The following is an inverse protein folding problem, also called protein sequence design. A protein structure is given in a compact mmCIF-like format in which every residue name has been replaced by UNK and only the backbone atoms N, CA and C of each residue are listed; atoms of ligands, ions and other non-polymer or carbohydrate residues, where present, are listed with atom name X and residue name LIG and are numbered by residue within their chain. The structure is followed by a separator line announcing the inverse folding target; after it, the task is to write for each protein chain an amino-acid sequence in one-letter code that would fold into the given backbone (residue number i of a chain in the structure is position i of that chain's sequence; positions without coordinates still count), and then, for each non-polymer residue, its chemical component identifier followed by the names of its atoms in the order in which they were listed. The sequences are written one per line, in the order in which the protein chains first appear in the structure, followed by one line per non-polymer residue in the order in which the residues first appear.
data_IF_748716480284
#
_entry.id   IF_748716480284
#
_cell.length_a   1.000
_cell.length_b   1.000
_cell.length_c   1.000
_cell.angle_alpha   90.00
_cell.angle_beta   90.00
_cell.angle_gamma   90.00
#
_symmetry.space_group_name_H-M   'P 1'
#
loop_
_entity.id
_entity.type
_entity.pdbx_description
1 polymer ?
#
# COMPACT_ATOMS: atom_id res chain seq x y z
N UNK A 1 73.37 43.52 -30.56
CA UNK A 1 73.31 41.96 -29.95
C UNK A 1 72.46 41.28 -29.66
N UNK A 2 71.29 41.16 -30.19
CA UNK A 2 71.02 40.07 -30.47
C UNK A 2 70.36 38.92 -29.74
N UNK A 3 69.23 38.95 -29.42
CA UNK A 3 68.34 37.29 -29.09
C UNK A 3 68.69 36.49 -27.73
N UNK A 4 67.25 36.07 -27.53
CA UNK A 4 67.23 35.13 -27.30
C UNK A 4 65.57 34.83 -26.72
N UNK A 5 64.43 34.30 -27.21
CA UNK A 5 63.24 34.08 -26.87
C UNK A 5 63.20 32.62 -25.76
N UNK A 6 61.79 32.36 -25.44
CA UNK A 6 61.08 31.75 -24.74
C UNK A 6 61.18 30.91 -23.58
N UNK A 7 60.43 31.12 -22.50
CA UNK A 7 59.67 29.74 -21.98
C UNK A 7 58.53 30.52 -21.20
N UNK A 8 57.11 30.22 -22.11
CA UNK A 8 56.01 30.37 -21.23
C UNK A 8 55.94 29.21 -20.02
N UNK A 9 56.27 29.40 -18.66
CA UNK A 9 55.78 28.47 -17.78
C UNK A 9 54.54 28.85 -17.13
N UNK A 10 53.27 28.09 -17.34
CA UNK A 10 52.72 28.88 -16.52
C UNK A 10 52.72 28.46 -15.50
N UNK A 11 52.11 29.37 -14.54
CA UNK A 11 52.12 29.33 -13.32
C UNK A 11 50.52 28.75 -12.30
N UNK A 12 50.47 27.34 -12.28
CA UNK A 12 49.72 26.73 -11.20
C UNK A 12 49.61 27.31 -10.18
N UNK A 13 48.30 28.27 -9.42
CA UNK A 13 48.02 28.79 -8.28
C UNK A 13 47.32 27.60 -8.00
N UNK A 14 48.58 27.25 -6.52
CA UNK A 14 47.85 25.89 -5.78
C UNK A 14 46.57 26.69 -5.05
N UNK A 15 45.09 26.05 -5.30
CA UNK A 15 44.32 26.01 -4.31
C UNK A 15 44.03 25.72 -3.49
N UNK A 16 43.93 26.44 -2.19
CA UNK A 16 43.87 25.98 -0.92
C UNK A 16 43.07 25.00 -0.63
N UNK A 17 43.19 23.86 -0.61
CA UNK A 17 42.56 22.55 -0.12
C UNK A 17 41.92 23.13 1.39
N UNK A 18 40.52 23.35 1.62
CA UNK A 18 40.24 23.63 3.25
C UNK A 18 40.14 21.98 3.55
N UNK A 19 40.92 21.63 4.60
CA UNK A 19 40.58 20.43 5.36
C UNK A 19 39.71 20.79 6.48
N UNK A 20 38.40 20.29 5.80
CA UNK A 20 37.12 19.86 6.46
C UNK A 20 37.97 19.20 8.03
N UNK A 21 37.60 19.63 8.94
CA UNK A 21 38.28 18.96 10.26
C UNK A 21 37.03 18.24 10.17
N UNK A 22 37.20 16.84 10.57
CA UNK A 22 35.84 16.00 10.92
C UNK A 22 36.10 16.11 12.41
N UNK A 23 35.06 16.47 13.05
CA UNK A 23 34.27 16.85 14.67
C UNK A 23 34.37 15.16 14.72
N UNK A 24 35.61 14.72 15.36
CA UNK A 24 35.25 13.46 16.15
C UNK A 24 34.09 13.81 17.72
N UNK A 25 33.01 13.29 17.08
CA UNK A 25 31.99 13.54 18.92
C UNK A 25 32.65 12.56 19.55
N UNK A 26 33.23 13.16 20.20
CA UNK A 26 33.46 12.41 21.68
C UNK A 26 32.85 12.62 22.60
N UNK A 27 32.03 11.29 23.04
CA UNK A 27 31.36 11.24 24.44
C UNK A 27 31.73 11.37 25.95
N UNK A 28 30.99 12.74 26.49
CA UNK A 28 31.21 12.94 27.81
C UNK A 28 30.83 11.95 28.61
N UNK A 29 31.52 11.16 29.30
CA UNK A 29 30.31 9.98 30.50
C UNK A 29 30.14 10.44 31.68
N UNK A 30 30.08 11.85 31.72
CA UNK A 30 29.54 12.27 32.81
C UNK A 30 28.02 12.71 33.15
N UNK A 31 27.20 11.61 33.69
CA UNK A 31 25.98 11.48 33.12
C UNK A 31 24.87 10.34 32.62
N UNK A 32 26.22 9.31 32.19
CA UNK A 32 24.99 8.26 31.19
C UNK A 32 24.74 7.60 32.88
N UNK A 33 22.82 7.46 32.48
CA UNK A 33 22.56 6.24 32.97
C UNK A 33 22.38 4.59 32.51
N UNK A 34 22.38 3.82 33.31
CA UNK A 34 22.60 2.26 32.65
C UNK A 34 21.39 2.08 32.74
N UNK A 35 20.76 1.59 31.74
CA UNK A 35 19.28 0.90 31.80
C UNK A 35 19.85 -0.54 31.16
N UNK A 36 19.31 -1.58 32.08
CA UNK A 36 18.96 -3.33 31.63
C UNK A 36 17.43 -3.24 31.26
N UNK A 37 16.95 -3.62 29.99
CA UNK A 37 15.97 -3.84 29.46
C UNK A 37 15.43 -5.08 28.64
N UNK A 38 14.75 -5.78 29.01
CA UNK A 38 14.16 -7.01 28.19
C UNK A 38 12.80 -6.45 27.18
N UNK A 39 12.28 -5.38 26.92
CA UNK A 39 11.41 -5.33 25.80
C UNK A 39 11.90 -4.01 25.32
N UNK A 40 11.64 -3.56 24.17
CA UNK A 40 12.31 -2.75 23.21
C UNK A 40 10.85 -2.66 22.47
N UNK A 41 10.51 -1.66 21.81
CA UNK A 41 8.91 -1.13 21.32
C UNK A 41 9.37 0.03 20.38
N UNK A 42 8.94 0.00 19.12
CA UNK A 42 9.53 1.44 18.25
C UNK A 42 8.12 1.39 17.59
N UNK A 43 7.52 3.28 17.47
CA UNK A 43 7.01 3.41 16.78
C UNK A 43 7.34 4.97 16.04
N UNK A 44 7.02 5.47 14.79
CA UNK A 44 7.22 6.01 13.64
C UNK A 44 6.47 6.87 13.41
N UNK A 45 6.79 7.89 13.47
CA UNK A 45 5.93 9.23 12.53
C UNK A 45 6.78 10.16 11.99
N UNK A 46 6.59 11.36 11.12
CA UNK A 46 6.81 11.51 9.85
C UNK A 46 8.51 12.69 10.25
N UNK A 47 8.50 12.91 11.64
CA UNK A 47 9.48 13.39 11.79
C UNK A 47 10.05 12.78 12.99
N UNK A 48 9.78 11.91 13.53
CA UNK A 48 9.96 11.45 14.95
C UNK A 48 10.05 9.93 15.04
N UNK A 49 11.21 9.07 15.16
CA UNK A 49 11.08 7.68 15.74
C UNK A 49 11.16 7.64 17.23
N UNK A 50 10.36 6.95 17.89
CA UNK A 50 10.58 6.81 19.63
C UNK A 50 10.59 5.33 19.58
N UNK A 51 11.85 5.17 20.78
CA UNK A 51 11.92 4.22 21.31
C UNK A 51 11.50 3.91 22.83
N UNK A 52 10.57 2.36 22.96
CA UNK A 52 10.43 2.59 24.44
C UNK A 52 10.96 1.44 24.76
N UNK A 53 11.89 1.25 25.76
CA UNK A 53 12.16 0.34 26.81
C UNK A 53 12.31 0.38 27.97
N UNK A 54 11.39 -1.07 28.04
CA UNK A 54 11.10 -0.88 29.93
C UNK A 54 11.01 -2.27 30.20
N UNK A 55 10.97 -2.89 31.92
CA UNK A 55 11.14 -3.99 32.05
C UNK A 55 9.48 -4.98 32.36
N UNK A 56 9.55 -5.98 32.61
CA UNK A 56 8.35 -6.69 32.90
C UNK A 56 9.16 -7.39 33.59
N UNK A 57 8.32 -7.23 34.99
CA UNK A 57 8.73 -7.92 36.04
C UNK A 57 7.95 -9.60 36.93
N UNK A 58 7.09 -9.73 35.64
CA UNK A 58 5.90 -10.93 35.76
C UNK A 58 5.86 -11.35 34.49
N UNK A 59 6.25 -13.01 34.68
CA UNK A 59 6.28 -13.51 33.18
C UNK A 59 4.93 -14.70 33.62
N UNK A 60 3.80 -14.00 33.66
CA UNK A 60 2.25 -15.07 33.85
C UNK A 60 1.87 -15.40 31.92
N UNK A 61 2.03 -16.48 31.67
CA UNK A 61 1.28 -16.80 30.82
C UNK A 61 0.20 -17.11 30.19
N UNK A 62 -1.39 -16.57 31.01
CA UNK A 62 -2.57 -16.40 30.95
C UNK A 62 -3.01 -15.01 30.68
N UNK A 63 -1.93 -14.08 31.21
CA UNK A 63 -2.13 -12.20 30.89
C UNK A 63 -1.96 -12.32 29.34
N UNK A 64 -3.00 -11.85 28.61
CA UNK A 64 -2.93 -11.44 26.84
C UNK A 64 -2.86 -9.57 27.31
N UNK A 65 -2.17 -8.82 28.53
CA UNK A 65 -2.34 -7.73 28.37
C UNK A 65 -0.92 -7.29 28.94
N UNK A 66 0.35 -6.99 28.92
CA UNK A 66 1.57 -6.89 29.64
C UNK A 66 1.90 -5.14 29.50
N UNK A 67 1.94 -5.32 31.01
CA UNK A 67 2.24 -4.08 31.89
C UNK A 67 2.94 -3.60 31.70
N UNK A 68 3.93 -2.59 31.56
CA UNK A 68 5.02 -2.16 31.61
C UNK A 68 5.17 -1.63 32.31
N UNK A 69 5.80 -1.87 33.59
CA UNK A 69 6.00 -0.88 35.00
C UNK A 69 6.85 0.25 34.95
N UNK A 70 8.04 0.53 34.20
CA UNK A 70 8.87 1.36 33.67
C UNK A 70 9.14 1.51 32.40
N UNK A 71 8.93 2.51 31.58
CA UNK A 71 8.99 2.75 30.29
C UNK A 71 9.97 4.01 29.99
N UNK A 72 11.12 3.83 29.23
CA UNK A 72 12.03 4.90 29.16
C UNK A 72 11.73 5.60 27.73
N UNK A 73 11.54 6.25 27.33
CA UNK A 73 11.22 6.77 25.81
C UNK A 73 12.12 7.63 25.71
N UNK A 74 12.89 7.36 24.05
CA UNK A 74 14.07 7.88 23.45
C UNK A 74 13.45 8.13 22.21
N UNK A 75 13.28 9.58 21.60
CA UNK A 75 13.12 10.30 20.77
C UNK A 75 14.05 10.44 20.08
N UNK A 76 14.09 9.86 18.62
CA UNK A 76 15.42 9.90 17.56
C UNK A 76 14.61 10.97 16.14
N UNK A 77 15.66 11.66 16.03
CA UNK A 77 14.90 11.84 13.87
C UNK A 77 15.16 10.10 13.28
N UNK A 78 14.31 10.46 12.45
CA UNK A 78 14.78 9.43 11.16
C UNK A 78 16.27 9.58 10.84
N UNK A 79 17.11 10.52 10.74
CA UNK A 79 18.03 10.47 10.31
C UNK A 79 19.40 9.74 11.43
N UNK A 80 18.80 10.14 12.54
CA UNK A 80 19.87 9.55 13.90
C UNK A 80 19.71 7.96 13.90
N UNK A 81 17.49 7.89 13.50
CA UNK A 81 17.14 6.45 13.99
C UNK A 81 17.94 5.85 12.72
N UNK A 82 18.22 5.67 11.87
CA UNK A 82 18.82 4.79 10.84
C UNK A 82 20.19 5.12 11.10
N UNK A 83 20.94 5.57 11.90
CA UNK A 83 22.14 5.33 12.11
C UNK A 83 22.59 4.81 13.19
N UNK A 84 21.51 4.63 13.97
CA UNK A 84 21.38 3.73 15.13
C UNK A 84 21.23 2.30 14.46
N UNK A 85 20.14 2.20 13.75
CA UNK A 85 19.81 0.89 13.26
C UNK A 85 21.08 0.09 12.76
N UNK A 86 21.89 0.91 11.59
CA UNK A 86 23.17 0.60 11.20
C UNK A 86 24.11 0.30 12.03
N UNK A 87 24.67 0.47 12.97
CA UNK A 87 25.35 0.38 14.26
C UNK A 87 24.61 -0.51 15.12
N UNK A 88 23.29 -0.77 15.55
CA UNK A 88 23.21 -1.84 16.31
C UNK A 88 22.79 -3.31 15.07
N UNK A 89 22.30 -2.87 13.87
CA UNK A 89 22.98 -4.48 13.32
C UNK A 89 24.12 -5.05 13.46
N UNK A 90 25.29 -4.15 12.89
CA UNK A 90 27.19 -3.97 12.90
C UNK A 90 27.27 -4.97 14.14
N UNK A 91 26.47 -4.07 15.04
CA UNK A 91 26.92 -4.62 16.57
C UNK A 91 26.53 -6.08 17.07
N UNK A 92 25.26 -6.74 16.65
CA UNK A 92 24.58 -7.64 16.43
C UNK A 92 25.35 -8.08 16.26
N UNK A 93 25.83 -8.44 15.34
CA UNK A 93 26.62 -9.59 13.80
C UNK A 93 27.64 -9.77 14.39
N UNK A 94 28.67 -8.94 15.17
CA UNK A 94 29.89 -9.06 15.35
C UNK A 94 29.70 -9.36 16.85
N UNK A 95 28.64 -9.54 17.61
CA UNK A 95 28.13 -10.54 18.89
C UNK A 95 28.22 -11.84 18.37
N UNK A 96 27.33 -11.95 17.98
CA UNK A 96 27.12 -13.27 17.11
C UNK A 96 27.87 -14.26 16.54
N UNK A 97 28.84 -13.57 15.81
CA UNK A 97 30.54 -14.28 15.06
C UNK A 97 31.09 -14.79 16.20
N UNK A 98 31.15 -13.51 17.24
CA UNK A 98 32.00 -14.20 18.56
C UNK A 98 31.45 -15.45 19.70
N UNK A 99 30.05 -15.44 19.50
CA UNK A 99 29.12 -15.74 21.00
C UNK A 99 28.35 -16.81 20.33
N UNK A 100 27.79 -16.50 19.29
CA UNK A 100 27.29 -17.86 18.41
C UNK A 100 25.62 -17.21 17.85
N UNK A 101 25.26 -17.54 17.25
CA UNK A 101 23.83 -17.06 16.46
C UNK A 101 22.72 -16.97 17.60
N UNK A 102 21.83 -15.48 17.67
CA UNK A 102 20.80 -15.89 18.57
C UNK A 102 19.88 -16.37 17.78
N UNK A 103 19.02 -17.10 18.49
CA UNK A 103 17.76 -17.95 18.32
C UNK A 103 16.33 -16.90 17.83
N UNK A 104 15.42 -17.11 17.17
CA UNK A 104 14.62 -16.26 16.94
C UNK A 104 13.22 -16.70 17.94
N UNK A 105 13.98 -17.73 18.23
CA UNK A 105 12.79 -18.60 18.85
C UNK A 105 12.72 -17.82 20.83
N UNK A 106 13.61 -17.19 20.92
CA UNK A 106 13.86 -16.45 22.30
C UNK A 106 13.21 -14.88 22.08
N UNK A 107 13.53 -14.54 20.88
CA UNK A 107 12.81 -12.85 21.03
C UNK A 107 11.53 -12.90 20.60
N UNK A 108 10.79 -12.56 21.76
CA UNK A 108 9.64 -11.77 21.94
C UNK A 108 9.82 -10.70 20.59
N UNK A 109 9.13 -10.64 19.48
CA UNK A 109 8.82 -9.37 18.32
C UNK A 109 8.92 -8.10 19.36
N UNK A 110 9.49 -7.11 18.89
CA UNK A 110 9.20 -5.37 19.98
C UNK A 110 7.98 -4.99 19.50
N UNK A 111 7.70 -4.50 20.89
CA UNK A 111 6.00 -4.53 20.71
C UNK A 111 5.78 -3.69 20.02
N UNK A 112 5.36 -3.35 19.21
CA UNK A 112 4.87 -1.94 18.25
C UNK A 112 3.77 -1.53 19.49
N UNK A 113 4.23 -0.09 19.81
CA UNK A 113 3.48 0.52 20.69
C UNK A 113 2.54 1.23 19.65
N UNK A 114 1.15 0.93 20.87
CA UNK A 114 0.09 1.88 19.62
C UNK A 114 0.35 3.30 19.40
N UNK A 115 0.61 3.63 17.90
CA UNK A 115 0.22 4.47 17.65
C UNK A 115 -0.74 5.23 18.31
N UNK A 116 -0.86 6.55 18.51
CA UNK A 116 -1.84 6.86 19.17
C UNK A 116 -3.10 7.41 18.23
N UNK A 117 -3.05 6.90 17.38
CA UNK A 117 -4.64 6.89 16.36
C UNK A 117 -5.25 6.19 17.19
N UNK A 118 -6.32 6.50 17.97
CA UNK A 118 -7.86 5.53 18.42
C UNK A 118 -7.94 4.86 17.35
N UNK A 119 -7.99 3.74 16.44
CA UNK A 119 -8.36 3.09 16.10
C UNK A 119 -9.65 2.15 16.47
N UNK A 120 -10.14 2.99 17.20
CA UNK A 120 -11.61 2.04 17.11
C UNK A 120 -12.21 1.74 16.53
N UNK A 121 -12.51 0.86 15.97
CA UNK A 121 -13.29 0.23 14.85
C UNK A 121 -13.45 0.57 13.33
N UNK A 122 -13.12 -0.60 12.55
CA UNK A 122 -14.17 -1.44 11.83
C UNK A 122 -13.88 -3.14 11.91
N UNK A 123 -13.21 -3.17 12.90
CA UNK A 123 -12.81 -4.68 13.12
C UNK A 123 -13.97 -5.74 13.39
N UNK A 124 -15.00 -4.99 13.70
CA UNK A 124 -16.31 -5.55 14.49
C UNK A 124 -17.26 -6.07 12.87
N UNK A 125 -17.39 -5.74 11.84
CA UNK A 125 -17.97 -6.20 11.02
C UNK A 125 -17.67 -7.19 10.63
N UNK A 126 -16.00 -7.66 10.37
CA UNK A 126 -15.79 -8.54 9.84
C UNK A 126 -15.80 -10.15 10.34
N UNK A 127 -15.86 -9.64 11.59
CA UNK A 127 -16.13 -10.85 12.70
C UNK A 127 -17.32 -11.72 12.42
N UNK A 128 -18.36 -10.87 11.64
CA UNK A 128 -19.17 -12.00 11.83
C UNK A 128 -19.42 -12.85 10.17
N UNK A 129 -18.68 -12.71 9.76
CA UNK A 129 -18.38 -12.94 8.17
C UNK A 129 -17.57 -13.88 8.26
N UNK A 130 -17.72 -15.93 7.98
CA UNK A 130 -16.60 -16.49 8.18
C UNK A 130 -15.74 -16.42 7.34
N UNK A 131 -15.97 -16.09 5.44
CA UNK A 131 -15.21 -15.93 5.01
C UNK A 131 -14.10 -15.13 4.89
N UNK A 132 -14.71 -13.79 5.05
CA UNK A 132 -13.39 -12.72 5.45
C UNK A 132 -12.44 -13.04 6.22
N UNK A 133 -12.99 -13.53 7.38
CA UNK A 133 -12.60 -14.47 8.52
C UNK A 133 -10.76 -14.86 8.27
N UNK A 134 -11.75 -15.87 7.53
CA UNK A 134 -10.78 -16.96 7.10
C UNK A 134 -9.83 -16.40 5.95
N UNK A 135 -10.08 -15.57 5.36
CA UNK A 135 -8.91 -14.67 4.48
C UNK A 135 -7.55 -14.34 5.44
N UNK A 136 -8.21 -13.14 6.07
CA UNK A 136 -7.41 -12.06 7.17
C UNK A 136 -6.86 -13.60 7.82
N UNK A 137 -7.41 -14.37 8.87
CA UNK A 137 -6.29 -15.56 9.43
C UNK A 137 -5.48 -16.31 8.40
N UNK A 138 -5.65 -16.95 7.10
CA UNK A 138 -4.70 -16.95 6.09
C UNK A 138 -3.40 -16.35 6.14
N UNK A 139 -4.22 -14.85 5.74
CA UNK A 139 -2.82 -13.77 5.02
C UNK A 139 -2.02 -13.68 6.22
N UNK A 140 -2.86 -13.51 7.76
CA UNK A 140 -1.90 -13.16 9.14
C UNK A 140 -0.59 -14.50 9.08
N UNK A 141 -1.02 -15.07 9.09
CA UNK A 141 -0.36 -16.46 9.59
C UNK A 141 1.21 -16.14 8.40
N UNK A 142 0.62 -15.90 7.32
CA UNK A 142 2.32 -15.10 6.64
C UNK A 142 3.50 -14.54 7.32
N UNK A 143 3.45 -14.34 8.44
CA UNK A 143 4.16 -13.00 9.30
C UNK A 143 4.94 -12.27 8.67
N UNK A 144 4.19 -11.57 7.53
CA UNK A 144 4.85 -10.37 6.55
C UNK A 144 4.11 -8.98 7.00
N UNK A 145 4.68 -8.07 6.19
CA UNK A 145 3.76 -7.09 6.02
C UNK A 145 3.09 -6.96 4.86
N UNK A 146 1.78 -6.24 5.49
CA UNK A 146 0.46 -6.65 4.70
C UNK A 146 0.02 -4.98 4.79
N UNK A 147 -0.38 -4.77 3.65
CA UNK A 147 -1.11 -3.68 3.28
C UNK A 147 -2.40 -3.86 3.19
N UNK A 148 -3.14 -3.12 4.05
CA UNK A 148 -4.68 -3.18 3.99
C UNK A 148 -5.54 -2.09 3.72
N UNK A 149 -6.13 -2.05 2.60
CA UNK A 149 -6.84 -1.32 1.73
C UNK A 149 -8.49 -1.56 1.69
N UNK A 150 -9.08 -0.25 2.32
CA UNK A 150 -10.51 -0.58 2.42
C UNK A 150 -11.33 0.16 1.55
N UNK A 151 -12.59 -0.06 0.72
CA UNK A 151 -13.14 0.39 -0.07
C UNK A 151 -14.87 -0.32 0.18
N UNK A 152 -15.93 1.21 -0.55
CA UNK A 152 -16.96 0.93 -0.50
C UNK A 152 -17.57 1.10 -1.63
N UNK A 153 -18.43 -0.07 -2.03
CA UNK A 153 -18.85 0.39 -3.21
C UNK A 153 -20.05 1.08 -3.85
N UNK A 154 -20.67 1.85 -4.43
CA UNK A 154 -21.97 2.29 -4.48
C UNK A 154 -22.40 2.14 -5.69
N UNK A 155 -23.87 1.14 -6.19
CA UNK A 155 -24.83 1.20 -7.09
C UNK A 155 -26.17 1.66 -6.43
N UNK A 156 -27.24 1.86 -7.90
CA UNK A 156 -28.58 2.74 -7.24
C UNK A 156 -29.11 2.09 -6.22
N UNK A 157 -29.39 2.79 -5.35
CA UNK A 157 -29.72 2.34 -3.98
C UNK A 157 -29.00 1.47 -2.70
N UNK A 158 -27.89 1.10 -2.88
CA UNK A 158 -26.80 0.15 -2.04
C UNK A 158 -25.68 0.74 -2.03
N UNK A 159 -25.01 0.59 -0.94
CA UNK A 159 -23.84 1.00 -0.55
C UNK A 159 -23.20 -0.58 0.19
N UNK A 160 -22.23 -0.91 -0.72
CA UNK A 160 -21.63 -2.28 -0.04
C UNK A 160 -20.11 -1.90 0.31
N UNK A 161 -20.12 -1.93 1.89
CA UNK A 161 -19.09 -1.42 2.66
C UNK A 161 -18.05 -2.86 3.20
N UNK A 162 -18.61 -3.75 3.16
CA UNK A 162 -17.54 -5.19 3.80
C UNK A 162 -16.88 -5.58 2.53
N UNK A 163 -15.50 -4.72 2.34
CA UNK A 163 -15.05 -4.71 1.11
C UNK A 163 -13.23 -4.65 1.49
N UNK A 164 -12.34 -5.21 1.26
CA UNK A 164 -11.13 -5.04 1.78
C UNK A 164 -10.06 -5.83 0.71
N UNK A 165 -8.91 -5.18 0.51
CA UNK A 165 -7.55 -5.99 -0.22
C UNK A 165 -6.34 -5.94 0.90
N UNK A 166 -6.05 -7.26 0.55
CA UNK A 166 -4.72 -7.51 1.39
C UNK A 166 -3.64 -7.37 0.37
N UNK A 167 -2.39 -6.88 0.22
CA UNK A 167 -1.73 -7.05 -0.49
C UNK A 167 -0.06 -7.08 -0.02
N UNK A 168 0.33 -7.78 -0.09
CA UNK A 168 2.15 -8.01 0.01
C UNK A 168 2.82 -8.22 -1.02
N UNK A 169 4.11 -7.68 -1.10
CA UNK A 169 5.07 -8.05 -1.60
C UNK A 169 5.43 -9.56 -1.62
N UNK A 170 6.04 -10.39 -2.79
CA UNK A 170 5.66 -11.53 -3.29
C UNK A 170 7.22 -12.09 -2.09
N UNK A 171 8.77 -11.45 -2.62
CA UNK A 171 9.35 -11.36 -2.05
C UNK A 171 9.89 -11.57 -0.56
N UNK A 172 8.75 -10.74 0.26
CA UNK A 172 8.60 -10.68 1.52
C UNK A 172 8.45 -11.82 2.37
N UNK A 173 7.84 -12.82 1.02
CA UNK A 173 7.15 -14.41 1.87
C UNK A 173 8.39 -15.35 2.12
N UNK A 174 9.69 -15.01 1.68
CA UNK A 174 11.08 -15.59 1.74
C UNK A 174 10.81 -17.47 1.40
N UNK A 175 11.27 -17.81 2.28
CA UNK A 175 11.53 -19.92 1.45
C UNK A 175 9.79 -19.90 0.92
N UNK A 176 9.41 -20.38 -0.28
CA UNK A 176 8.88 -21.20 -1.54
C UNK A 176 7.57 -20.19 -1.39
N UNK A 177 7.91 -18.73 -2.05
CA UNK A 177 6.79 -18.12 -1.90
C UNK A 177 5.40 -18.39 -2.70
N UNK A 178 5.72 -19.05 -3.70
CA UNK A 178 4.62 -19.49 -4.95
C UNK A 178 3.68 -20.56 -4.25
N UNK A 179 4.60 -21.64 -3.30
CA UNK A 179 3.88 -22.56 -2.47
C UNK A 179 2.88 -21.69 -1.54
N UNK A 180 3.04 -20.59 -1.19
CA UNK A 180 2.25 -19.78 0.13
C UNK A 180 1.24 -19.08 -0.17
N UNK A 181 1.79 -18.68 -1.36
CA UNK A 181 0.77 -17.67 -2.07
C UNK A 181 -0.47 -19.19 -2.87
N UNK A 182 -0.38 -19.95 -3.30
CA UNK A 182 -0.61 -20.95 -3.83
C UNK A 182 -1.94 -22.02 -2.41
N UNK A 183 -0.95 -21.99 -1.39
CA UNK A 183 -1.78 -22.64 -0.50
C UNK A 183 -2.84 -21.59 0.25
N UNK A 184 -2.69 -20.65 0.16
CA UNK A 184 -4.30 -19.44 0.52
C UNK A 184 -5.26 -19.78 -0.61
N UNK A 185 -4.67 -19.90 -2.04
CA UNK A 185 -5.70 -19.90 -3.07
C UNK A 185 -6.46 -20.98 -2.93
N UNK A 186 -5.87 -21.71 -2.24
CA UNK A 186 -6.43 -23.25 -2.68
C UNK A 186 -7.39 -23.45 -1.44
N UNK A 187 -7.20 -22.96 -0.30
CA UNK A 187 -8.01 -23.26 1.05
C UNK A 187 -9.12 -21.90 0.89
N UNK A 188 -8.98 -21.15 0.12
CA UNK A 188 -10.36 -20.36 -0.14
C UNK A 188 -10.81 -20.25 -1.39
N UNK A 189 -10.59 -21.72 -2.24
CA UNK A 189 -11.69 -22.51 -3.16
C UNK A 189 -11.51 -21.90 -4.50
N UNK A 190 -9.92 -21.57 -4.51
CA UNK A 190 -9.81 -20.45 -5.90
C UNK A 190 -10.08 -21.80 -7.18
N UNK A 191 -10.74 -21.74 -8.48
CA UNK A 191 -11.01 -22.15 -9.54
C UNK A 191 -9.91 -23.47 -10.05
N UNK A 192 -9.50 -24.26 -10.50
CA UNK A 192 -8.59 -25.20 -10.55
C UNK A 192 -7.63 -24.00 -11.75
N UNK A 193 -8.43 -24.00 -12.68
CA UNK A 193 -8.37 -22.77 -13.73
C UNK A 193 -7.37 -21.95 -13.65
N UNK A 194 -7.93 -21.09 -13.03
CA UNK A 194 -7.31 -19.84 -12.40
C UNK A 194 -5.98 -20.15 -11.55
N UNK A 195 -5.95 -21.16 -10.72
CA UNK A 195 -4.90 -21.58 -10.27
C UNK A 195 -3.37 -21.92 -10.90
N UNK A 196 -3.71 -22.58 -12.07
CA UNK A 196 -2.59 -22.51 -13.28
C UNK A 196 -2.49 -21.53 -13.58
N UNK A 197 -3.63 -20.71 -13.91
CA UNK A 197 -3.42 -19.55 -15.06
C UNK A 197 -2.55 -18.13 -13.69
N UNK A 198 -2.67 -18.43 -12.62
CA UNK A 198 -2.17 -17.90 -11.33
C UNK A 198 -0.81 -17.99 -11.14
N UNK A 199 -0.51 -19.47 -11.01
CA UNK A 199 1.48 -19.39 -11.31
C UNK A 199 1.90 -19.40 -12.19
N UNK A 200 1.50 -19.59 -13.97
CA UNK A 200 2.31 -19.40 -14.51
C UNK A 200 2.39 -18.20 -15.06
N UNK A 201 1.86 -16.70 -14.14
CA UNK A 201 1.66 -15.70 -13.90
C UNK A 201 3.06 -15.24 -12.65
N UNK A 202 3.00 -15.63 -11.65
CA UNK A 202 2.90 -15.59 -10.50
C UNK A 202 4.69 -15.04 -10.26
N UNK A 203 5.49 -15.58 -11.16
CA UNK A 203 7.00 -15.45 -11.18
C UNK A 203 7.45 -13.84 -11.51
N UNK A 204 6.39 -13.55 -12.52
CA UNK A 204 6.32 -12.14 -12.85
C UNK A 204 5.91 -10.95 -12.09
N UNK A 205 4.73 -11.51 -11.43
CA UNK A 205 4.45 -11.00 -10.46
C UNK A 205 5.16 -10.08 -9.41
N UNK A 206 5.19 -8.78 -8.83
CA UNK A 206 5.88 -8.51 -7.36
C UNK A 206 5.09 -8.40 -6.62
N UNK A 207 3.47 -7.28 -6.72
CA UNK A 207 2.78 -8.00 -5.18
C UNK A 207 1.67 -8.82 -5.76
N UNK A 208 1.41 -9.31 -4.36
CA UNK A 208 0.06 -10.30 -5.08
C UNK A 208 -1.03 -9.94 -3.61
N UNK A 209 -2.23 -9.80 -4.13
CA UNK A 209 -3.31 -8.74 -3.00
C UNK A 209 -4.25 -10.05 -3.15
N UNK A 210 -4.88 -10.46 -2.32
CA UNK A 210 -5.91 -10.91 -1.88
C UNK A 210 -7.09 -10.07 -1.21
N UNK A 211 -8.66 -10.38 -1.81
CA UNK A 211 -9.60 -9.42 -2.08
C UNK A 211 -10.61 -10.23 -1.46
N UNK A 212 -12.23 -9.70 -0.74
CA UNK A 212 -12.71 -9.90 -0.17
C UNK A 212 -14.08 -9.20 -0.96
N UNK A 213 -14.83 -9.13 -1.28
CA UNK A 213 -15.98 -8.58 -0.86
C UNK A 213 -17.41 -9.24 -0.75
N UNK A 214 -18.96 -8.39 -0.25
CA UNK A 214 -19.78 -8.88 -0.01
C UNK A 214 -20.86 -8.00 -0.74
N UNK A 215 -22.03 -8.88 -1.37
CA UNK A 215 -23.26 -8.50 -1.83
C UNK A 215 -24.33 -8.57 -1.20
N UNK A 216 -25.63 -8.31 -1.69
CA UNK A 216 -26.87 -8.36 -1.17
C UNK A 216 -27.06 -10.19 -1.12
N UNK A 217 -26.12 -10.76 -1.95
CA UNK A 217 -26.37 -12.68 -2.28
C UNK A 217 -25.27 -13.54 -1.85
N UNK A 218 -24.23 -12.86 -2.34
CA UNK A 218 -22.63 -13.40 -2.25
C UNK A 218 -21.98 -12.92 -1.92
N UNK A 219 -20.74 -13.57 -1.21
CA UNK A 219 -19.63 -13.14 -0.87
C UNK A 219 -18.36 -13.66 -1.99
N UNK A 220 -17.59 -12.69 -2.42
CA UNK A 220 -16.34 -13.32 -3.62
C UNK A 220 -15.33 -13.24 -2.96
N UNK A 221 -14.18 -13.86 -2.80
CA UNK A 221 -12.88 -13.66 -3.11
C UNK A 221 -12.29 -13.55 -4.56
N UNK A 222 -11.41 -12.32 -4.06
CA UNK A 222 -10.15 -12.11 -4.87
C UNK A 222 -8.97 -12.64 -4.67
N UNK A 223 -8.27 -12.90 -6.57
CA UNK A 223 -6.76 -12.47 -6.24
C UNK A 223 -6.32 -11.51 -7.39
N UNK A 224 -5.19 -10.97 -7.04
CA UNK A 224 -4.69 -9.62 -7.85
C UNK A 224 -3.10 -10.07 -7.85
N UNK A 225 -2.36 -10.36 -9.16
CA UNK A 225 -1.43 -10.44 -9.50
C UNK A 225 -0.90 -9.09 -10.09
N UNK A 226 0.40 -8.50 -9.35
CA UNK A 226 0.97 -6.77 -9.88
C UNK A 226 2.04 -6.99 -10.50
N UNK A 227 2.44 -6.45 -11.84
CA UNK A 227 3.82 -6.17 -12.56
C UNK A 227 4.09 -5.01 -12.33
N UNK A 228 4.56 -4.72 -11.24
CA UNK A 228 4.90 -3.52 -10.91
C UNK A 228 5.81 -3.33 -11.84
N UNK A 229 7.33 -4.57 -12.07
CA UNK A 229 8.48 -4.08 -13.02
C UNK A 229 8.36 -3.99 -13.99
N UNK A 230 7.15 -4.31 -14.88
CA UNK A 230 6.69 -3.53 -16.12
C UNK A 230 6.73 -2.36 -16.28
N UNK A 231 6.78 -1.53 -14.96
CA UNK A 231 6.32 -0.07 -15.46
C UNK A 231 7.52 0.12 -15.30
N UNK A 232 8.66 -0.35 -14.93
CA UNK A 232 10.50 0.20 -15.15
C UNK A 232 11.06 -0.39 -16.37
N UNK A 233 10.32 -0.87 -17.04
CA UNK A 233 11.00 -1.31 -17.85
C UNK A 233 10.74 -0.76 -19.54
N UNK A 234 8.64 -0.17 -19.54
CA UNK A 234 8.48 0.15 -20.13
C UNK A 234 8.93 1.64 -20.07
N UNK A 235 9.10 2.14 -19.05
CA UNK A 235 9.66 3.96 -18.90
C UNK A 235 11.39 3.91 -19.38
N UNK A 236 12.31 2.71 -19.12
CA UNK A 236 13.41 2.53 -19.82
C UNK A 236 13.59 2.11 -21.13
N UNK A 237 12.91 1.37 -21.93
CA UNK A 237 12.41 0.47 -23.51
C UNK A 237 12.27 1.94 -24.50
N UNK A 238 11.24 2.98 -23.42
CA UNK A 238 10.53 3.80 -24.72
C UNK A 238 10.54 5.01 -24.08
N UNK A 239 11.47 5.94 -23.68
CA UNK A 239 11.44 7.55 -22.85
C UNK A 239 10.50 8.14 -23.77
N UNK A 240 9.24 8.26 -23.32
CA UNK A 240 8.38 9.54 -23.94
C UNK A 240 7.56 8.37 -25.00
N UNK A 241 7.30 7.29 -25.40
CA UNK A 241 6.10 6.46 -25.50
C UNK A 241 5.45 5.84 -24.82
N UNK A 242 4.26 6.61 -24.67
CA UNK A 242 2.29 5.61 -23.87
C UNK A 242 2.76 4.18 -24.17
N UNK A 243 3.24 3.47 -24.12
CA UNK A 243 3.01 1.85 -24.17
C UNK A 243 2.32 1.74 -23.12
N UNK A 244 0.96 1.00 -23.45
CA UNK A 244 -0.26 0.24 -22.55
C UNK A 244 0.33 -0.93 -22.31
N UNK A 245 0.27 -1.26 -20.82
CA UNK A 245 0.36 -2.37 -20.63
C UNK A 245 -0.10 -2.88 -18.99
N UNK A 246 -0.37 -4.15 -19.30
CA UNK A 246 -1.12 -4.83 -18.09
C UNK A 246 0.27 -4.77 -16.58
N UNK A 247 -1.07 -4.05 -15.58
CA UNK A 247 -0.56 -3.81 -14.51
C UNK A 247 -0.97 -4.85 -13.49
N UNK A 248 -2.45 -5.35 -13.48
CA UNK A 248 -3.35 -6.25 -13.06
C UNK A 248 -3.67 -7.11 -13.55
N UNK A 249 -3.48 -8.68 -13.14
CA UNK A 249 -4.64 -9.73 -13.55
C UNK A 249 -5.78 -9.72 -12.15
N UNK A 250 -6.68 -9.59 -12.26
CA UNK A 250 -7.90 -9.84 -11.62
C UNK A 250 -8.33 -10.75 -11.42
N UNK A 251 -7.98 -12.10 -10.34
CA UNK A 251 -8.86 -13.67 -10.26
C UNK A 251 -10.30 -13.07 -9.67
N UNK A 252 -11.38 -13.18 -9.56
CA UNK A 252 -12.46 -13.18 -8.88
C UNK A 252 -13.60 -14.37 -9.00
N UNK A 253 -14.14 -14.85 -7.80
CA UNK A 253 -14.96 -16.07 -7.40
C UNK A 253 -15.47 -16.00 -6.70
N UNK A 254 -17.11 -16.70 -6.89
CA UNK A 254 -17.61 -16.70 -5.56
C UNK A 254 -17.48 -17.51 -4.66
N UNK A 255 -17.26 -17.36 -3.05
CA UNK A 255 -16.64 -18.03 -1.89
C UNK A 255 -17.75 -19.45 -1.63
N UNK A 256 -18.79 -19.72 -2.22
CA UNK A 256 -19.52 -20.89 -2.21
C UNK A 256 -19.48 -21.61 -3.66
N UNK A 257 -19.69 -20.77 -4.57
CA UNK A 257 -19.57 -21.59 -5.68
C UNK A 257 -19.06 -20.82 -6.46
N UNK A 258 -17.49 -21.48 -6.75
CA UNK A 258 -16.27 -21.32 -7.41
C UNK A 258 -16.71 -21.30 -8.64
N UNK A 259 -17.75 -21.83 -9.12
CA UNK A 259 -18.04 -21.98 -10.54
C UNK A 259 -18.64 -20.56 -11.99
N UNK A 260 -18.93 -19.69 -10.24
CA UNK A 260 -19.36 -18.48 -10.63
C UNK A 260 -17.67 -17.13 -10.32
N UNK A 261 -17.86 -17.14 -11.23
CA UNK A 261 -16.28 -16.61 -11.38
C UNK A 261 -15.86 -15.35 -12.86
N UNK A 262 -15.10 -14.48 -12.70
CA UNK A 262 -14.54 -13.57 -13.64
C UNK A 262 -13.07 -13.56 -13.66
N UNK A 263 -12.70 -13.33 -14.83
CA UNK A 263 -11.26 -12.88 -14.81
C UNK A 263 -11.17 -11.55 -15.44
N UNK A 264 -10.22 -10.50 -15.34
CA UNK A 264 -10.16 -9.43 -15.50
C UNK A 264 -8.42 -8.95 -15.72
N UNK A 265 -8.47 -8.54 -16.92
CA UNK A 265 -7.21 -7.71 -17.00
C UNK A 265 -6.98 -5.87 -16.90
N UNK A 266 -6.34 -5.40 -16.45
CA UNK A 266 -6.06 -4.03 -15.51
C UNK A 266 -5.09 -3.66 -17.03
N UNK A 267 -5.39 -2.67 -17.85
CA UNK A 267 -4.31 -2.25 -18.27
C UNK A 267 -4.20 -1.15 -18.22
N UNK A 268 -2.37 -0.38 -17.80
CA UNK A 268 -2.63 0.74 -17.74
C UNK A 268 -1.89 1.54 -18.65
N UNK A 269 -2.22 2.95 -18.70
CA UNK A 269 -1.94 3.63 -19.84
C UNK A 269 -0.96 5.01 -18.95
N UNK A 270 0.38 4.63 -19.16
CA UNK A 270 1.45 5.40 -18.30
C UNK A 270 1.27 7.08 -19.22
N UNK A 271 1.64 7.71 -18.19
CA UNK A 271 1.84 9.30 -18.79
C UNK A 271 0.76 9.45 -19.66
N UNK A 272 -0.45 9.47 -19.32
CA UNK A 272 -1.71 9.67 -19.69
C UNK A 272 -1.91 11.28 -19.46
N UNK A 273 -1.93 12.22 -20.79
CA UNK A 273 -2.29 13.51 -20.16
C UNK A 273 -3.85 13.64 -19.27
N UNK A 274 -4.15 14.65 -18.35
CA UNK A 274 -5.05 15.25 -18.30
C UNK A 274 -6.50 15.08 -19.02
N UNK A 275 -6.03 15.57 -20.01
CA UNK A 275 -7.07 15.42 -21.26
C UNK A 275 -7.24 13.82 -22.05
N UNK A 276 -6.56 12.98 -22.14
CA UNK A 276 -6.37 11.35 -22.30
C UNK A 276 -7.26 10.35 -21.05
N UNK A 277 -6.78 11.21 -20.38
CA UNK A 277 -7.95 10.39 -18.53
C UNK A 277 -9.08 10.33 -19.34
N UNK A 278 -9.35 11.78 -19.05
CA UNK A 278 -10.77 12.64 -19.53
C UNK A 278 -11.75 11.82 -20.34
N UNK A 279 -10.71 11.15 -21.75
CA UNK A 279 -11.15 10.71 -22.81
C UNK A 279 -11.70 9.37 -22.38
N UNK A 280 -10.37 8.67 -22.16
CA UNK A 280 -10.82 7.40 -21.35
C UNK A 280 -12.09 7.24 -20.43
N UNK A 281 -12.40 8.25 -18.99
CA UNK A 281 -13.42 8.70 -18.19
C UNK A 281 -14.78 8.30 -19.02
N UNK A 282 -14.83 9.07 -20.21
CA UNK A 282 -15.92 9.49 -20.72
C UNK A 282 -16.35 8.67 -22.22
N UNK A 283 -15.26 7.91 -22.14
CA UNK A 283 -15.21 6.42 -23.66
C UNK A 283 -16.19 5.15 -22.46
N UNK A 284 -15.58 5.55 -21.20
CA UNK A 284 -16.25 4.55 -20.39
C UNK A 284 -17.82 4.25 -19.55
N UNK A 285 -17.78 6.06 -19.64
CA UNK A 285 -18.75 6.53 -18.59
C UNK A 285 -19.85 6.95 -19.63
N UNK A 286 -19.69 6.97 -21.10
CA UNK A 286 -20.86 6.93 -22.06
C UNK A 286 -22.06 6.76 -22.28
N UNK A 287 -23.23 7.50 -21.61
CA UNK A 287 -24.37 8.02 -22.48
C UNK A 287 -25.29 8.59 -21.87
N UNK A 288 -26.49 9.71 -21.54
CA UNK A 288 -27.11 10.45 -20.83
C UNK A 288 -27.65 9.95 -19.60
N UNK A 289 -27.47 8.57 -19.59
CA UNK A 289 -27.36 7.73 -17.92
C UNK A 289 -26.17 8.50 -16.89
N UNK A 290 -25.13 8.26 -17.33
CA UNK A 290 -23.92 8.11 -16.34
C UNK A 290 -22.96 9.37 -16.23
N UNK A 291 -23.94 10.56 -16.56
CA UNK A 291 -23.18 11.97 -16.89
C UNK A 291 -22.87 12.44 -15.55
N UNK A 292 -23.32 12.64 -14.47
CA UNK A 292 -22.86 12.95 -13.16
C UNK A 292 -21.86 11.67 -12.33
N UNK A 293 -22.31 10.75 -12.71
CA UNK A 293 -20.46 9.93 -12.67
C UNK A 293 -18.97 10.29 -13.63
N UNK A 294 -19.19 11.15 -14.47
CA UNK A 294 -18.55 11.56 -15.56
C UNK A 294 -18.18 12.62 -14.77
N UNK A 295 -19.14 13.52 -14.21
CA UNK A 295 -18.58 14.58 -13.71
C UNK A 295 -17.93 14.51 -12.15
N UNK A 296 -18.73 13.63 -11.50
CA UNK A 296 -17.60 13.07 -10.00
C UNK A 296 -16.38 12.71 -10.06
N UNK A 297 -16.06 11.90 -11.42
CA UNK A 297 -14.71 11.26 -11.93
C UNK A 297 -13.98 12.31 -12.28
N UNK A 298 -14.53 13.13 -13.24
CA UNK A 298 -13.32 14.45 -13.70
C UNK A 298 -13.31 14.98 -12.46
N UNK A 299 -14.14 15.78 -11.51
CA UNK A 299 -13.68 16.29 -10.18
C UNK A 299 -12.75 15.82 -9.61
N UNK A 300 -12.77 14.66 -9.12
CA UNK A 300 -11.78 13.72 -8.31
C UNK A 300 -10.29 14.38 -9.34
N UNK A 301 -10.80 14.04 -10.39
CA UNK A 301 -9.27 14.27 -11.42
C UNK A 301 -8.36 15.33 -10.82
N UNK A 302 -9.95 17.03 -11.21
CA UNK A 302 -9.15 17.79 -11.14
C UNK A 302 -8.57 18.25 -9.34
N UNK A 303 -8.87 17.69 -8.46
CA UNK A 303 -8.60 17.64 -7.29
C UNK A 303 -6.98 17.17 -7.18
N UNK A 304 -6.71 15.74 -7.68
CA UNK A 304 -5.47 15.21 -7.27
C UNK A 304 -4.07 15.78 -8.71
N UNK A 305 -4.70 17.05 -9.63
CA UNK A 305 -3.84 17.14 -10.47
C UNK A 305 -3.51 18.74 -10.03
N UNK A 306 -4.67 19.41 -8.99
CA UNK A 306 -3.43 20.58 -8.46
C UNK A 306 -2.58 20.23 -7.76
N UNK A 307 -2.59 19.14 -7.07
CA UNK A 307 -1.09 18.75 -6.53
C UNK A 307 -0.19 18.11 -6.79
N UNK A 308 -0.62 17.46 -8.22
CA UNK A 308 0.05 16.12 -8.85
C UNK A 308 0.30 16.72 -10.32
N UNK A 309 1.31 16.41 -11.20
CA UNK A 309 1.45 15.81 -12.19
C UNK A 309 0.78 14.51 -12.76
N UNK A 310 0.34 14.74 -13.75
CA UNK A 310 -0.45 13.47 -14.06
C UNK A 310 0.36 11.97 -14.65
N UNK A 311 1.78 12.73 -14.55
CA UNK A 311 2.40 11.41 -14.61
C UNK A 311 2.62 10.69 -13.34
N UNK A 312 2.43 11.29 -12.14
CA UNK A 312 1.97 11.03 -11.03
C UNK A 312 0.86 10.25 -10.75
N UNK A 313 -0.38 9.97 -11.34
CA UNK A 313 -1.76 9.43 -11.77
C UNK A 313 -1.71 8.35 -12.31
N UNK A 314 -2.28 7.54 -12.30
CA UNK A 314 -2.55 6.52 -12.59
C UNK A 314 -3.95 5.88 -13.27
N UNK A 315 -4.50 5.99 -14.56
CA UNK A 315 -5.40 5.92 -15.33
C UNK A 315 -5.12 4.20 -15.69
N UNK A 316 -6.24 3.31 -15.46
CA UNK A 316 -6.49 1.82 -15.94
C UNK A 316 -7.25 1.54 -16.72
N UNK A 317 -7.87 0.77 -17.98
CA UNK A 317 -8.79 0.44 -18.16
C UNK A 317 -9.07 -1.19 -18.18
N UNK A 318 -10.15 -1.55 -17.48
CA UNK A 318 -10.47 -3.03 -17.06
C UNK A 318 -11.28 -3.36 -17.98
N UNK A 319 -10.75 -4.78 -18.52
CA UNK A 319 -11.41 -5.24 -19.48
C UNK A 319 -11.64 -7.01 -19.15
N UNK A 320 -12.90 -8.05 -19.06
CA UNK A 320 -12.89 -8.99 -18.56
C UNK A 320 -12.87 -9.94 -19.92
N UNK A 321 -12.67 -10.75 -20.11
CA UNK A 321 -12.68 -11.76 -21.35
C UNK A 321 -14.24 -12.26 -21.36
N UNK A 322 -14.68 -12.15 -22.29
CA UNK A 322 -16.12 -13.13 -23.03
C UNK A 322 -17.35 -11.74 -22.14
N UNK A 323 -17.04 -10.69 -22.23
CA UNK A 323 -17.84 -9.85 -21.51
C UNK A 323 -17.85 -8.16 -22.12
N UNK A 324 -19.07 -7.60 -22.18
CA UNK A 324 -19.03 -6.10 -22.51
C UNK A 324 -18.88 -5.07 -21.60
N UNK A 325 -18.79 -5.86 -20.33
CA UNK A 325 -18.20 -4.94 -18.95
C UNK A 325 -16.90 -4.33 -19.36
N UNK A 326 -16.71 -2.41 -19.33
CA UNK A 326 -15.99 -1.85 -19.45
C UNK A 326 -16.24 -0.95 -17.85
N UNK A 327 -14.92 -0.72 -17.36
CA UNK A 327 -14.64 -0.06 -15.92
C UNK A 327 -13.33 0.86 -15.98
N UNK A 328 -13.09 1.59 -15.04
CA UNK A 328 -12.22 2.48 -15.14
C UNK A 328 -11.30 1.79 -13.39
N UNK A 329 -10.03 2.34 -13.75
CA UNK A 329 -9.24 2.78 -12.18
C UNK A 329 -8.69 4.20 -12.42
N UNK A 330 -8.96 4.71 -11.68
CA UNK A 330 -8.27 6.22 -11.30
C UNK A 330 -7.98 6.21 -10.03
N UNK A 331 -6.12 5.87 -10.23
CA UNK A 331 -5.29 5.72 -8.44
C UNK A 331 -4.54 7.33 -8.57
N UNK A 332 -5.03 7.90 -7.64
CA UNK A 332 -4.57 8.90 -6.81
C UNK A 332 -3.96 9.18 -5.73
N UNK A 333 -2.99 8.35 -5.12
CA UNK A 333 -2.44 7.71 -3.69
C UNK A 333 -1.31 8.79 -3.58
N UNK A 334 -0.74 9.24 -4.60
CA UNK A 334 0.65 9.97 -4.86
C UNK A 334 0.08 11.44 -4.40
N UNK A 335 -1.55 11.16 -4.90
CA UNK A 335 -2.10 13.01 -4.71
C UNK A 335 -2.48 13.86 -3.11
N UNK A 336 -1.87 12.67 -2.26
CA UNK A 336 -1.92 12.91 -0.65
C UNK A 336 -2.93 13.34 -0.52
N UNK A 337 -4.25 13.36 -0.93
CA UNK A 337 -5.87 13.68 -0.62
C UNK A 337 -6.39 12.60 0.13
N UNK A 338 -6.80 13.48 1.62
CA UNK A 338 -7.79 12.66 2.43
C UNK A 338 -9.17 12.88 2.03
N UNK A 339 -10.22 11.50 2.76
CA UNK A 339 -11.39 11.62 2.60
C UNK A 339 -12.54 12.31 2.48
N UNK A 340 -12.06 13.41 3.85
CA UNK A 340 -12.74 14.65 4.08
C UNK A 340 -12.28 16.43 2.79
N UNK A 341 -11.38 15.76 2.25
CA UNK A 341 -10.77 16.75 1.32
C UNK A 341 -11.92 16.58 -0.07
N UNK A 342 -12.14 14.96 -0.47
CA UNK A 342 -13.04 15.13 -1.10
C UNK A 342 -14.67 14.75 -0.62
N UNK A 343 -14.86 15.59 0.46
CA UNK A 343 -15.96 14.78 0.68
C UNK A 343 -17.10 15.68 0.12
N UNK A 344 -17.35 16.84 -0.42
CA UNK A 344 -18.08 17.60 -1.85
C UNK A 344 -18.48 16.64 -3.16
N UNK A 345 -17.95 15.47 -3.46
CA UNK A 345 -17.66 14.93 -4.28
C UNK A 345 -18.21 13.33 -3.55
N UNK A 346 -18.29 12.84 -2.72
CA UNK A 346 -18.88 12.16 -1.93
C UNK A 346 -20.58 12.57 -1.79
N UNK A 347 -20.10 13.59 -1.47
CA UNK A 347 -21.87 13.44 -1.02
C UNK A 347 -22.80 13.82 -2.69
N UNK A 348 -21.97 14.05 -4.06
CA UNK A 348 -22.50 13.85 -4.95
C UNK A 348 -22.79 12.58 -5.18
N UNK A 349 -21.74 11.76 -4.89
CA UNK A 349 -21.98 10.48 -5.48
C UNK A 349 -22.90 9.45 -4.22
N UNK A 350 -23.54 10.24 -3.13
CA UNK A 350 -24.48 9.85 -2.29
C UNK A 350 -26.06 10.00 -3.55
N UNK A 351 -25.87 11.39 -3.51
CA UNK A 351 -26.97 11.87 -4.50
C UNK A 351 -27.47 11.17 -5.44
N UNK A 352 -26.32 11.12 -6.16
CA UNK A 352 -26.47 9.82 -7.96
C UNK A 352 -26.73 8.85 -7.70
N UNK A 353 -26.14 8.24 -6.30
CA UNK A 353 -26.68 6.55 -6.11
C UNK A 353 -27.64 6.17 -5.36
N UNK A 354 -28.41 7.53 -4.84
CA UNK A 354 -29.50 7.48 -4.10
C UNK A 354 -29.23 6.87 -2.56
N UNK A 355 -28.21 7.33 -2.26
CA UNK A 355 -27.44 6.46 -0.59
C UNK A 355 -27.81 7.14 0.37
N UNK A 356 -28.59 6.87 1.92
CA UNK A 356 -29.02 7.50 2.14
C UNK A 356 -27.74 8.13 3.06
N UNK A 357 -27.56 9.72 3.63
CA UNK A 357 -26.61 10.13 4.08
C UNK A 357 -26.39 9.75 5.50
N UNK A 358 -27.06 9.31 6.32
CA UNK A 358 -26.94 9.05 7.48
C UNK A 358 -25.58 7.23 7.21
N UNK A 359 -26.68 6.75 6.42
CA UNK A 359 -25.95 5.62 6.07
C UNK A 359 -24.60 5.43 5.57
N UNK A 360 -24.05 6.63 4.75
CA UNK A 360 -22.42 7.21 4.77
C UNK A 360 -21.92 7.62 5.47
N UNK A 361 -22.55 8.20 6.92
CA UNK A 361 -21.48 8.73 7.41
C UNK A 361 -21.36 7.72 8.79
N UNK A 362 -22.44 6.86 8.90
CA UNK A 362 -21.85 5.80 9.52
C UNK A 362 -20.12 5.57 9.53
N UNK A 363 -20.20 4.86 7.66
CA UNK A 363 -19.00 4.64 7.43
C UNK A 363 -17.88 5.62 7.49
N UNK A 364 -18.26 6.66 6.49
CA UNK A 364 -17.32 7.43 6.42
C UNK A 364 -16.87 8.22 7.63
N UNK A 365 -17.06 8.58 8.93
CA UNK A 365 -17.04 9.55 9.91
C UNK A 365 -15.51 9.00 10.60
N UNK A 366 -15.50 7.20 10.76
CA UNK A 366 -14.20 7.12 11.41
C UNK A 366 -13.27 6.89 10.37
N UNK A 367 -13.02 6.81 8.95
CA UNK A 367 -12.64 6.82 8.34
C UNK A 367 -11.85 8.13 7.31
N UNK A 368 -12.42 9.47 7.66
CA UNK A 368 -12.69 11.26 6.91
C UNK A 368 -10.68 11.52 6.95
N UNK A 369 -10.43 10.96 7.87
CA UNK A 369 -8.56 11.40 7.74
C UNK A 369 -8.27 10.49 7.18
N UNK A 370 -8.59 9.67 6.43
CA UNK A 370 -7.74 8.07 5.82
C UNK A 370 -7.15 8.91 4.72
N UNK A 371 -6.15 8.16 3.94
CA UNK A 371 -5.75 8.26 2.59
C UNK A 371 -7.41 8.04 1.34
N UNK A 372 -7.16 8.86 0.59
CA UNK A 372 -8.19 8.70 -0.58
C UNK A 372 -7.12 7.89 -1.66
N UNK A 373 -7.49 6.37 -1.99
CA UNK A 373 -6.35 6.14 -2.59
C UNK A 373 -6.87 6.02 -3.99
N UNK A 374 -7.68 5.39 -4.90
CA UNK A 374 -8.37 5.50 -6.33
C UNK A 374 -9.89 5.34 -5.99
N UNK A 375 -10.21 6.02 -7.05
CA UNK A 375 -11.62 5.77 -7.63
C UNK A 375 -11.48 4.87 -8.79
N UNK A 376 -12.85 3.87 -8.74
CA UNK A 376 -13.21 2.54 -9.68
C UNK A 376 -14.32 2.89 -10.10
N UNK A 377 -14.90 2.93 -11.48
CA UNK A 377 -16.40 3.04 -12.02
C UNK A 377 -16.30 2.53 -13.30
N UNK A 378 -17.37 2.08 -13.61
CA UNK A 378 -17.96 2.13 -15.43
C UNK A 378 -19.57 0.86 -14.66
N UNK A 379 -19.60 0.13 -15.38
CA UNK A 379 -20.93 -0.50 -16.19
C UNK A 379 -20.91 -1.93 -15.83
N UNK A 380 -21.62 -2.52 -14.63
CA UNK A 380 -21.57 -4.09 -13.85
C UNK A 380 -22.35 -4.80 -15.14
N UNK A 381 -21.99 -6.10 -14.70
CA UNK A 381 -22.13 -7.21 -15.88
C UNK A 381 -24.25 -7.10 -15.94
N UNK A 382 -24.92 -6.33 -15.42
CA UNK A 382 -26.22 -6.47 -14.93
C UNK A 382 -26.55 -4.91 -15.94
N UNK A 383 -25.60 -4.52 -16.35
CA UNK A 383 -25.99 -3.32 -16.65
C UNK A 383 -25.92 -2.30 -16.38
N UNK A 384 -25.36 -1.79 -15.01
CA UNK A 384 -25.60 -1.19 -13.10
C UNK A 384 -24.75 -0.37 -13.27
N UNK A 385 -24.77 1.07 -13.51
CA UNK A 385 -23.75 1.92 -13.17
C UNK A 385 -23.62 1.74 -11.83
N UNK A 386 -21.95 2.01 -11.65
CA UNK A 386 -21.08 1.70 -10.31
C UNK A 386 -19.69 2.70 -9.99
N UNK A 387 -19.66 3.13 -9.04
CA UNK A 387 -18.50 4.12 -8.39
C UNK A 387 -17.76 2.77 -7.32
N UNK A 388 -16.67 2.95 -6.78
CA UNK A 388 -15.85 2.45 -5.90
C UNK A 388 -14.85 3.36 -4.91
N UNK A 389 -15.11 4.10 -3.97
CA UNK A 389 -14.26 4.59 -3.83
C UNK A 389 -12.89 3.54 -2.81
N UNK A 390 -11.93 3.25 -2.56
CA UNK A 390 -10.87 2.57 -2.23
C UNK A 390 -10.03 3.55 -1.54
N UNK A 391 -9.61 3.40 0.09
CA UNK A 391 -9.32 4.42 0.93
C UNK A 391 -8.34 3.23 1.96
N UNK A 392 -7.47 4.59 2.85
CA UNK A 392 -6.36 3.71 3.50
C UNK A 392 -4.84 3.36 3.51
N UNK A 393 -4.19 2.44 3.47
CA UNK A 393 -2.88 2.08 3.33
C UNK A 393 -3.41 1.46 2.19
N UNK A 394 -2.10 1.70 0.94
CA UNK A 394 -1.72 1.68 -0.15
C UNK A 394 -1.25 -0.03 -0.09
N UNK A 395 -2.10 -1.22 -0.46
CA UNK A 395 -1.98 -2.35 -0.80
C UNK A 395 -0.39 -3.06 -1.85
N UNK A 396 -0.71 -1.79 -2.72
CA UNK A 396 0.52 -2.60 -3.63
C UNK A 396 1.38 -0.77 -4.09
N UNK A 397 2.07 -0.98 -5.49
CA UNK A 397 3.46 -0.41 -5.18
C UNK A 397 3.00 1.04 -5.61
N UNK A 398 3.70 2.06 -5.13
CA UNK A 398 3.52 3.23 -5.23
C UNK A 398 4.13 4.55 -4.56
N UNK A 399 5.12 3.95 -3.23
CA UNK A 399 5.90 4.55 -2.47
C UNK A 399 7.39 4.26 -2.75
N UNK A 400 7.41 4.10 -4.02
CA UNK A 400 9.26 3.88 -4.43
C UNK A 400 9.21 4.94 -5.20
N UNK A 401 9.69 6.06 -4.73
CA UNK A 401 11.19 6.91 -5.52
C UNK A 401 11.19 7.82 -4.27
#
# INVERSE_FOLDING_TARGET
MVNDRSSGRNKIVPKRVRKTKESVDTWEDNGIETLYVDLAGISSHKEEISLLFGHNPVHDPVQKVINIESAERVCLNPFVAKRLALGLDLAIRDYELRYGVIGLESLQPAFQLPSSSTDSTPFLLEKNNREAALLLDLTHKLNVIIGVERSFKLIKGTMLSNRFLLGLNKDDLGFRPHKKVLDICRQISMPENYLKTLLENLDEANIVLFGFEENEENSYYKAYLEFGGRFEETYRENPGRSGRFILHQGFKWDSIDNTRRAFANYTCFPMYSLEDMRRGLAGILNEEDSKRSLEIAEGILDEAAVRKHSNELLYLEVGEEDNPRKSFDLNIYRADITMQELYPWMLKMCQEYSIPLNEFHKLYEPVKTQKFGHLSGGIDRKGREFLTVYYGVKGSTGDWQ
#
